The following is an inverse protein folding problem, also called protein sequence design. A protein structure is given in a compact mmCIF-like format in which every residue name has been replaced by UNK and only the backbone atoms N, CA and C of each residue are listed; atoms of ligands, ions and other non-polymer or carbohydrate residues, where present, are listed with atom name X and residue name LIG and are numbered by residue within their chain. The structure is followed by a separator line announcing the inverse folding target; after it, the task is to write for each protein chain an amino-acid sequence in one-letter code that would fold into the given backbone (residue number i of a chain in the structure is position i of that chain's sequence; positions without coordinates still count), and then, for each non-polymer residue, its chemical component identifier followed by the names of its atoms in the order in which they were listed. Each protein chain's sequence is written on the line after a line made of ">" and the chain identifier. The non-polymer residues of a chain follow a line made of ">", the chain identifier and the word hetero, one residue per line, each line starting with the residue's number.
data_IF_705152618496
#
_entry.id   IF_705152618496
#
_cell.length_a   1.000
_cell.length_b   1.000
_cell.length_c   1.000
_cell.angle_alpha   90.00
_cell.angle_beta   90.00
_cell.angle_gamma   90.00
#
_symmetry.space_group_name_H-M   'P 1'
#
loop_
_entity.id
_entity.type
_entity.pdbx_description
1 polymer ?
#
# COMPACT_ATOMS: atom_id res chain seq x y z
N UNK A 1 0.74 10.20 15.03
CA UNK A 1 1.66 9.02 14.25
C UNK A 1 0.73 7.96 13.44
N UNK A 2 0.73 8.06 12.34
CA UNK A 2 0.00 6.32 11.97
C UNK A 2 0.32 5.50 12.40
N UNK A 3 1.55 5.08 13.41
CA UNK A 3 2.02 3.68 13.62
C UNK A 3 0.64 3.55 14.72
N UNK A 4 0.27 4.13 15.77
CA UNK A 4 -0.59 3.76 16.99
C UNK A 4 -1.69 2.71 16.53
N UNK A 5 -2.44 2.83 14.67
CA UNK A 5 -4.06 2.31 14.85
C UNK A 5 -3.37 0.84 13.98
N UNK A 6 -2.35 0.60 12.89
CA UNK A 6 -2.18 -0.27 11.97
C UNK A 6 -2.11 -1.52 12.97
N UNK A 7 -3.07 -2.85 12.57
CA UNK A 7 -3.10 -4.18 13.12
C UNK A 7 -2.50 -5.10 12.17
N UNK A 8 -2.27 -6.45 12.79
CA UNK A 8 -1.92 -7.09 11.89
C UNK A 8 -2.85 -7.79 11.26
N UNK A 9 -3.78 -7.19 11.25
CA UNK A 9 -5.17 -7.13 9.87
C UNK A 9 -5.17 -6.51 8.76
N UNK A 10 -4.61 -5.55 9.28
CA UNK A 10 -4.09 -4.47 7.95
C UNK A 10 -2.93 -4.72 7.44
N UNK A 11 -1.87 -5.15 8.05
CA UNK A 11 -0.49 -5.93 7.27
C UNK A 11 -0.76 -6.79 6.20
N UNK A 12 -1.53 -8.05 7.02
CA UNK A 12 -2.11 -9.03 5.97
C UNK A 12 -3.09 -8.81 4.45
N UNK A 13 -3.30 -8.02 5.19
CA UNK A 13 -4.64 -7.53 3.64
C UNK A 13 -3.94 -6.56 2.91
N UNK A 14 -2.88 -5.93 3.00
CA UNK A 14 -1.96 -5.41 2.14
C UNK A 14 -1.02 -6.17 1.51
N UNK A 15 -0.21 -6.97 2.22
CA UNK A 15 0.15 -7.94 1.45
C UNK A 15 -0.27 -9.38 0.68
N UNK A 16 -1.55 -9.33 0.92
CA UNK A 16 -2.30 -10.21 -0.37
C UNK A 16 -2.55 -9.22 -1.60
N UNK A 17 -2.68 -8.09 -1.72
CA UNK A 17 -3.10 -7.20 -2.45
C UNK A 17 -1.47 -6.38 -2.70
N UNK A 18 -0.80 -6.50 -2.46
CA UNK A 18 0.47 -5.84 -3.49
C UNK A 18 0.93 -6.15 -4.30
N UNK A 19 0.65 -7.42 -4.82
CA UNK A 19 1.23 -7.52 -6.55
C UNK A 19 0.12 -6.95 -7.25
N UNK A 20 -1.26 -7.36 -6.71
CA UNK A 20 -2.69 -6.52 -7.51
C UNK A 20 -1.90 -5.44 -7.86
N UNK A 21 -2.14 -4.65 -6.42
CA UNK A 21 -1.68 -3.18 -6.15
C UNK A 21 -0.75 -2.75 -7.90
N UNK A 22 0.63 -3.52 -7.47
CA UNK A 22 1.69 -2.87 -7.71
C UNK A 22 1.23 -3.26 -10.01
N UNK A 23 0.64 -4.50 -10.06
CA UNK A 23 0.04 -4.69 -11.50
C UNK A 23 -0.39 -3.60 -11.94
N UNK A 24 -1.70 -2.92 -11.40
CA UNK A 24 -2.27 -2.16 -11.72
C UNK A 24 -1.40 -1.21 -11.89
N UNK A 25 -0.27 -0.42 -11.74
CA UNK A 25 0.77 0.56 -11.70
C UNK A 25 1.77 0.24 -12.78
N UNK A 26 1.78 -0.94 -13.48
CA UNK A 26 2.36 -1.40 -14.55
C UNK A 26 4.31 -1.51 -13.98
N UNK A 27 3.97 -1.71 -12.67
CA UNK A 27 5.45 -1.84 -12.06
C UNK A 27 6.31 -3.23 -11.91
N UNK A 28 7.50 -3.37 -12.34
CA UNK A 28 8.19 -4.82 -11.73
C UNK A 28 8.18 -4.34 -10.32
N UNK A 29 8.62 -5.77 -9.62
CA UNK A 29 8.57 -6.10 -8.11
C UNK A 29 10.72 -5.13 -7.79
N UNK A 30 11.27 -5.41 -9.05
CA UNK A 30 12.49 -4.15 -8.77
C UNK A 30 11.72 -2.67 -8.42
N UNK A 31 10.79 -2.28 -9.35
CA UNK A 31 10.50 -0.76 -9.56
C UNK A 31 9.87 -0.74 -8.39
N UNK A 32 8.80 -1.52 -7.48
CA UNK A 32 8.12 -1.21 -6.45
C UNK A 32 9.41 -1.61 -5.12
N UNK A 33 10.12 -2.21 -5.51
CA UNK A 33 11.28 -2.04 -3.97
C UNK A 33 12.61 -0.93 -4.21
N UNK A 34 12.73 -0.31 -5.47
CA UNK A 34 13.24 0.95 -5.44
C UNK A 34 12.11 2.15 -5.03
N UNK A 35 11.02 2.10 -5.01
CA UNK A 35 9.96 3.19 -4.72
C UNK A 35 10.24 3.26 -3.18
N UNK A 36 10.09 1.94 -2.46
CA UNK A 36 10.00 1.77 -1.07
C UNK A 36 11.34 1.65 -0.26
N UNK A 37 12.50 1.66 -0.89
CA UNK A 37 14.09 1.88 -0.08
C UNK A 37 14.19 0.22 -0.05
N UNK A 38 13.83 -0.65 -0.59
CA UNK A 38 14.06 -2.47 0.00
C UNK A 38 14.19 -3.19 -1.43
N UNK A 39 15.25 -3.71 -0.84
CA UNK A 39 15.99 -4.95 -1.86
C UNK A 39 13.98 -5.96 -3.01
N UNK A 40 14.61 -6.14 -3.87
CA UNK A 40 14.03 -6.94 -5.24
C UNK A 40 13.03 -8.43 -4.15
N UNK A 41 13.98 -8.95 -3.57
CA UNK A 41 14.08 -10.22 -2.78
C UNK A 41 13.07 -9.97 -1.97
N UNK A 42 13.07 -8.80 -1.02
CA UNK A 42 11.70 -8.47 -0.18
C UNK A 42 10.89 -8.16 -0.61
N UNK A 43 10.49 -7.94 -1.35
CA UNK A 43 9.08 -7.63 -2.33
C UNK A 43 8.74 -9.03 -2.47
N UNK A 44 9.49 -10.07 -3.30
CA UNK A 44 9.24 -11.08 -3.74
C UNK A 44 8.83 -12.15 -2.70
N UNK A 45 9.58 -11.93 -1.55
CA UNK A 45 8.91 -12.82 -0.06
C UNK A 45 7.74 -12.38 0.40
N UNK A 46 7.40 -10.94 0.11
CA UNK A 46 6.14 -10.58 0.83
C UNK A 46 4.60 -11.03 -0.19
N UNK A 47 5.09 -10.90 -1.73
CA UNK A 47 4.42 -11.38 -2.59
C UNK A 47 4.13 -12.90 -2.27
N UNK A 48 4.72 -13.59 -2.66
CA UNK A 48 4.69 -15.08 -2.06
C UNK A 48 4.13 -15.34 -0.40
N UNK A 49 4.10 -14.45 0.48
CA UNK A 49 3.31 -14.81 1.46
C UNK A 49 4.61 -15.54 2.44
N UNK A 50 5.73 -15.95 2.40
CA UNK A 50 6.86 -15.96 3.01
C UNK A 50 7.50 -15.19 4.54
N UNK A 51 6.89 -14.02 4.13
CA UNK A 51 7.29 -13.06 4.99
C UNK A 51 6.33 -11.76 5.20
N UNK A 52 5.72 -11.23 6.02
CA UNK A 52 4.96 -10.00 6.10
C UNK A 52 5.94 -8.66 6.45
N UNK A 53 5.46 -7.91 6.08
CA UNK A 53 5.86 -6.56 5.55
C UNK A 53 6.37 -6.15 6.85
N UNK A 54 7.53 -5.20 7.82
CA UNK A 54 6.99 -4.64 8.47
C UNK A 54 6.42 -2.98 9.11
N UNK A 55 5.41 -3.00 9.94
CA UNK A 55 4.93 -1.75 9.73
C UNK A 55 5.23 -0.71 9.26
N UNK A 56 6.33 0.02 9.34
CA UNK A 56 7.19 1.09 8.66
C UNK A 56 7.05 0.94 7.09
N UNK A 57 7.29 -0.45 6.34
CA UNK A 57 6.99 -0.52 4.78
C UNK A 57 5.79 -0.90 4.57
N UNK A 58 4.72 -1.08 5.27
CA UNK A 58 3.93 -0.96 4.84
C UNK A 58 3.23 0.74 5.32
N UNK A 59 3.62 1.65 5.70
CA UNK A 59 3.17 3.06 5.86
C UNK A 59 3.92 3.22 4.07
N UNK A 60 5.53 3.13 4.32
CA UNK A 60 5.85 3.22 2.59
C UNK A 60 4.96 3.13 1.56
N UNK A 61 4.41 2.08 1.81
CA UNK A 61 3.77 1.34 0.16
C UNK A 61 2.26 2.20 0.21
N UNK A 62 1.32 2.20 1.83
CA UNK A 62 0.38 2.97 1.71
C UNK A 62 0.87 4.96 1.12
N UNK A 63 1.42 5.41 1.68
CA UNK A 63 1.96 6.82 1.15
C UNK A 63 1.84 6.71 0.00
N UNK A 64 2.92 5.90 -1.25
CA UNK A 64 2.80 5.79 -2.48
C UNK A 64 1.30 5.65 -3.01
N UNK A 65 0.30 4.85 -2.36
CA UNK A 65 -0.86 4.83 -3.08
C UNK A 65 -1.37 5.97 -2.90
N UNK A 66 -1.35 6.96 -1.64
CA UNK A 66 -2.34 8.01 -1.31
C UNK A 66 -2.07 9.06 -2.15
N UNK A 67 -0.45 9.46 -2.05
CA UNK A 67 -0.30 10.61 -2.78
C UNK A 67 -0.64 10.31 -4.47
N UNK A 68 -0.47 9.19 -4.78
CA UNK A 68 -1.11 8.67 -6.20
C UNK A 68 -2.74 8.69 -6.42
N UNK A 69 -3.34 8.53 -5.61
CA UNK A 69 -4.75 8.66 -5.67
C UNK A 69 -5.21 10.28 -5.65
N UNK A 70 -4.60 10.98 -4.88
CA UNK A 70 -4.32 12.08 -5.28
C UNK A 70 -4.07 12.88 -6.27
N UNK A 71 -3.87 12.71 -7.15
CA UNK A 71 -3.56 13.07 -8.63
C UNK A 71 -4.87 13.18 -9.82
N UNK A 72 -5.06 13.96 -10.66
CA UNK A 72 -6.23 13.21 -11.05
C UNK A 72 -6.10 12.50 -12.07
N UNK A 73 -4.97 12.17 -12.92
CA UNK A 73 -4.76 11.30 -13.77
C UNK A 73 -4.93 9.62 -13.20
N UNK A 74 -4.50 9.72 -12.07
CA UNK A 74 -4.76 8.22 -11.44
C UNK A 74 -5.32 7.97 -10.12
N UNK A 75 -6.62 9.12 -10.00
CA UNK A 75 -7.41 9.42 -8.45
C UNK A 75 -8.11 8.55 -8.82
N UNK A 76 -8.90 8.44 -9.89
CA UNK A 76 -10.30 7.57 -10.51
C UNK A 76 -10.07 5.77 -10.35
N UNK A 77 -8.82 5.59 -10.94
CA UNK A 77 -8.30 3.96 -10.81
C UNK A 77 -7.77 3.45 -9.49
N UNK A 78 -7.21 4.77 -8.96
CA UNK A 78 -6.77 3.75 -7.24
C UNK A 78 -7.93 3.78 -6.79
N UNK A 79 -9.35 4.84 -6.93
CA UNK A 79 -10.04 4.71 -6.04
C UNK A 79 -11.03 3.75 -6.41
N UNK A 80 -10.80 3.49 -7.21
CA UNK A 80 -11.46 1.99 -7.86
C UNK A 80 -10.93 0.84 -7.31
N UNK A 81 -9.60 0.47 -7.50
CA UNK A 81 -8.90 -0.51 -7.44
C UNK A 81 -8.93 -0.46 -5.59
N UNK A 82 -8.82 0.07 -4.59
CA UNK A 82 -8.97 0.43 -3.10
C UNK A 82 -10.50 -0.64 -3.20
N UNK A 83 -11.69 0.02 -3.44
CA UNK A 83 -12.64 -0.49 -2.92
C UNK A 83 -12.71 -1.81 -3.78
N UNK A 84 -12.41 -2.15 -4.91
CA UNK A 84 -12.58 -3.30 -5.09
C UNK A 84 -11.82 -4.24 -4.16
N UNK A 85 -10.43 -3.88 -3.84
CA UNK A 85 -9.66 -4.79 -3.35
C UNK A 85 -9.55 -5.09 -1.60
N UNK A 86 -10.83 -4.36 -1.08
CA UNK A 86 -11.08 -4.78 0.25
C UNK A 86 -9.76 -3.60 0.86
N UNK A 87 -9.13 -2.84 0.14
CA UNK A 87 -8.49 -1.97 0.80
C UNK A 87 -8.76 -0.62 1.45
N UNK A 88 -9.93 -0.40 0.65
CA UNK A 88 -10.92 0.92 1.29
C UNK A 88 -10.40 1.14 3.10
N UNK A 89 -10.99 0.41 3.72
CA UNK A 89 -11.11 0.32 5.33
C UNK A 89 -9.06 0.95 5.70
N UNK A 90 -8.38 0.37 4.99
CA UNK A 90 -6.78 0.52 5.62
C UNK A 90 -6.98 2.23 5.05
N UNK A 91 -6.94 2.29 3.27
CA UNK A 91 -6.91 3.75 2.94
C UNK A 91 -7.94 4.80 3.53
N UNK A 92 -8.86 4.55 3.59
CA UNK A 92 -9.67 5.19 4.56
C UNK A 92 -8.53 5.84 6.40
N UNK A 93 -8.43 5.16 6.98
CA UNK A 93 -8.11 5.10 7.91
C UNK A 93 -6.08 5.50 8.02
N UNK A 94 -5.53 5.79 6.88
CA UNK A 94 -4.45 6.32 6.41
C UNK A 94 -4.73 7.62 6.06
N UNK A 95 -6.01 7.97 5.74
CA UNK A 95 -6.20 9.53 5.29
C UNK A 95 -7.03 10.22 6.31
N UNK A 96 -7.51 9.76 6.90
CA UNK A 96 -8.55 10.22 8.49
C UNK A 96 -7.23 10.94 9.11
N UNK A 97 -6.15 11.19 8.99
CA UNK A 97 -5.30 12.05 9.62
C UNK A 97 -5.36 13.78 9.35
N UNK A 98 -6.13 14.16 8.54
CA UNK A 98 -6.86 15.51 9.14
C UNK A 98 -8.35 15.82 8.26
N UNK A 99 -9.15 16.37 8.60
CA UNK A 99 -10.20 17.49 8.63
C UNK A 99 -10.74 17.75 10.01
N UNK A 100 -9.95 17.92 11.22
CA UNK A 100 -10.80 18.23 12.20
C UNK A 100 -9.36 18.51 13.57
N UNK A 101 -8.49 19.91 12.97
CA UNK A 101 -8.42 20.74 13.85
C UNK A 101 -8.01 22.07 13.08
#
# INVERSE_FOLDING_TARGET
>A
MLSGKLNQKDIESLSRHLKTLRQVMKWTQDDLAKKVGVSRQTITLIESGKTAPSKTLVLAILGIFIVLAATPIFGVMIKAVLKASGLKKLYEKALDENLDD
#
